data_IF_021611503020
#
_entry.id   IF_021611503020
#
_cell.length_a   1.000
_cell.length_b   1.000
_cell.length_c   1.000
_cell.angle_alpha   90.00
_cell.angle_beta   90.00
_cell.angle_gamma   90.00
#
_symmetry.space_group_name_H-M   'P 1'
#
loop_
_entity.id
_entity.type
_entity.pdbx_description
1 polymer ?
#
# COMPACT_ATOMS: atom_id res chain seq x y z
N UNK A 1 28.33 62.63 28.50
CA UNK A 1 28.56 63.66 27.61
C UNK A 1 29.75 63.45 27.24
N UNK A 2 30.27 63.91 25.70
CA UNK A 2 31.32 63.93 25.07
C UNK A 2 32.04 61.90 24.28
N UNK A 3 31.45 62.35 23.10
CA UNK A 3 32.70 62.18 21.76
C UNK A 3 33.61 60.89 22.14
N UNK A 4 32.96 59.89 20.73
CA UNK A 4 33.32 58.84 19.99
C UNK A 4 35.15 59.30 19.63
N UNK A 5 36.05 58.57 18.77
CA UNK A 5 37.07 58.82 17.62
C UNK A 5 37.48 57.59 17.42
N UNK A 6 36.60 56.74 16.25
CA UNK A 6 37.56 55.90 15.14
C UNK A 6 38.46 56.04 15.01
N UNK A 7 38.92 55.06 14.85
CA UNK A 7 39.92 54.57 13.30
C UNK A 7 40.60 53.13 12.88
N UNK A 8 40.48 53.08 12.21
CA UNK A 8 41.66 52.39 11.24
C UNK A 8 41.44 50.52 11.41
N UNK A 9 40.14 49.79 10.96
CA UNK A 9 40.55 49.11 10.09
C UNK A 9 41.98 47.91 10.16
N UNK A 10 41.33 46.60 10.27
CA UNK A 10 41.89 45.47 9.50
C UNK A 10 40.84 44.65 9.51
N UNK A 11 40.35 44.33 8.26
CA UNK A 11 39.56 43.14 8.18
C UNK A 11 40.20 41.45 8.61
N UNK A 12 39.47 41.10 9.20
CA UNK A 12 39.70 39.35 9.03
C UNK A 12 38.14 38.41 9.27
N UNK A 13 37.32 38.52 8.51
CA UNK A 13 36.47 37.70 8.55
C UNK A 13 36.55 36.02 8.75
N UNK A 14 36.47 35.58 9.89
CA UNK A 14 36.46 34.30 9.75
C UNK A 14 35.21 33.30 10.58
N UNK A 15 33.85 33.81 10.10
CA UNK A 15 33.05 33.53 10.50
C UNK A 15 32.28 31.85 11.04
N UNK A 16 32.40 31.27 12.38
CA UNK A 16 32.11 29.95 12.58
C UNK A 16 30.55 30.08 13.49
N UNK A 17 29.54 30.33 12.40
CA UNK A 17 28.46 29.62 12.70
C UNK A 17 28.14 28.57 13.16
N UNK A 18 28.28 27.82 14.43
CA UNK A 18 27.39 27.02 15.17
C UNK A 18 26.10 26.86 15.23
N UNK A 19 25.30 26.32 13.77
CA UNK A 19 24.17 26.07 13.76
C UNK A 19 23.94 24.52 14.03
N UNK A 20 23.56 23.81 15.50
CA UNK A 20 22.72 22.97 15.50
C UNK A 20 21.26 22.35 15.70
N UNK A 21 20.70 22.14 14.33
CA UNK A 21 19.86 22.11 13.59
C UNK A 21 19.43 20.26 14.39
N UNK A 22 18.17 20.09 15.20
CA UNK A 22 18.05 18.93 15.41
C UNK A 22 17.54 18.46 13.99
N UNK A 23 18.17 16.87 14.14
CA UNK A 23 17.85 15.89 12.76
C UNK A 23 16.55 15.52 13.40
N UNK A 24 15.51 15.75 13.25
CA UNK A 24 14.30 15.32 13.00
C UNK A 24 13.87 14.24 12.11
N UNK A 25 14.61 12.78 12.16
CA UNK A 25 14.11 12.13 11.59
C UNK A 25 12.43 11.35 10.90
N UNK A 26 12.70 12.32 9.83
CA UNK A 26 11.27 12.14 9.06
C UNK A 26 12.06 10.98 8.02
N UNK A 27 11.72 9.48 8.27
CA UNK A 27 11.96 8.22 7.34
C UNK A 27 11.28 9.25 6.41
N UNK A 28 12.12 9.55 5.18
CA UNK A 28 11.95 9.77 3.85
C UNK A 28 11.53 8.35 3.10
N UNK A 29 10.50 8.17 2.98
CA UNK A 29 10.15 7.06 2.07
C UNK A 29 10.51 7.59 0.46
N UNK A 30 11.96 6.68 0.70
CA UNK A 30 12.58 6.62 -0.82
C UNK A 30 11.45 6.27 -1.96
N UNK A 31 10.64 7.11 -2.26
CA UNK A 31 9.98 6.59 -3.54
C UNK A 31 10.45 5.88 -4.15
N UNK A 32 10.88 4.59 -4.64
CA UNK A 32 11.51 3.53 -5.43
C UNK A 32 10.35 3.49 -6.24
N UNK A 33 10.22 4.46 -7.01
CA UNK A 33 9.63 4.25 -8.95
C UNK A 33 10.11 3.74 -9.66
N UNK A 34 10.86 2.64 -9.50
CA UNK A 34 11.61 2.10 -10.70
C UNK A 34 11.45 1.04 -10.70
N UNK A 35 9.94 0.20 -11.86
CA UNK A 35 9.99 -0.85 -12.43
C UNK A 35 9.24 -2.01 -12.00
N UNK A 36 8.10 -2.19 -11.72
CA UNK A 36 6.73 -3.57 -12.52
C UNK A 36 5.56 -3.66 -11.72
N UNK A 37 4.82 -2.99 -12.79
CA UNK A 37 3.16 -3.09 -12.87
C UNK A 37 2.79 -1.71 -13.54
N UNK A 38 1.47 -1.79 -14.14
CA UNK A 38 1.07 -0.74 -14.96
C UNK A 38 0.78 0.56 -13.82
N UNK A 39 0.46 0.18 -12.81
CA UNK A 39 -0.44 0.91 -11.59
C UNK A 39 0.63 1.55 -10.30
N UNK A 40 -0.02 2.31 -10.07
CA UNK A 40 0.77 2.32 -8.14
C UNK A 40 -0.18 1.74 -7.05
N UNK A 41 0.34 1.83 -6.16
CA UNK A 41 -0.86 0.82 -4.85
C UNK A 41 -1.93 2.06 -4.59
N UNK A 42 -1.81 2.89 -5.16
CA UNK A 42 -3.27 3.62 -4.50
C UNK A 42 -4.03 3.49 -6.35
N UNK A 43 -3.38 3.07 -7.46
CA UNK A 43 -4.51 2.82 -8.67
C UNK A 43 -4.92 1.81 -8.76
N UNK A 44 -3.91 0.88 -8.01
CA UNK A 44 -4.53 -0.42 -7.61
C UNK A 44 -5.25 -0.90 -6.41
N UNK A 45 -5.49 0.44 -5.36
CA UNK A 45 -6.27 0.00 -4.16
C UNK A 45 -7.43 0.77 -4.68
N UNK A 46 -7.62 1.85 -5.90
CA UNK A 46 -8.88 2.73 -6.78
C UNK A 46 -9.25 1.78 -7.53
N UNK A 47 -8.84 0.94 -8.50
CA UNK A 47 -9.16 0.01 -9.11
C UNK A 47 -9.91 -1.30 -8.20
N UNK A 48 -9.24 -1.70 -7.51
CA UNK A 48 -10.26 -2.78 -6.30
C UNK A 48 -11.56 -1.91 -6.09
N UNK A 49 -11.53 -0.89 -5.66
CA UNK A 49 -12.32 -0.21 -4.54
C UNK A 49 -13.93 0.30 -5.57
N UNK A 50 -13.34 0.17 -6.72
CA UNK A 50 -14.44 0.90 -7.82
C UNK A 50 -15.20 -0.33 -8.24
N UNK A 51 -14.51 -1.77 -8.75
CA UNK A 51 -15.22 -2.60 -8.66
C UNK A 51 -16.13 -3.41 -7.72
N UNK A 52 -15.57 -3.11 -6.54
CA UNK A 52 -16.56 -3.47 -5.34
C UNK A 52 -17.54 -2.87 -4.90
N UNK A 53 -17.62 -1.63 -5.33
CA UNK A 53 -18.55 -0.43 -5.47
C UNK A 53 -19.73 -0.96 -6.13
N UNK A 54 -18.86 -0.91 -7.53
CA UNK A 54 -20.18 -1.83 -8.53
C UNK A 54 -20.78 -2.49 -8.29
N UNK A 55 -20.09 -3.57 -7.72
CA UNK A 55 -21.07 -5.37 -7.25
C UNK A 55 -21.65 -5.09 -6.08
N UNK A 56 -21.35 -3.86 -5.42
CA UNK A 56 -22.03 -3.91 -4.17
C UNK A 56 -23.02 -3.19 -4.14
N UNK A 57 -23.22 -2.26 -4.77
CA UNK A 57 -23.70 -0.58 -4.55
C UNK A 57 -23.46 0.16 -3.63
N UNK A 58 -22.14 0.29 -3.45
CA UNK A 58 -21.59 1.03 -2.04
C UNK A 58 -21.79 2.23 -2.11
N UNK A 59 -22.24 2.87 -1.02
CA UNK A 59 -22.82 4.29 -0.89
C UNK A 59 -20.92 4.45 -0.41
N UNK A 60 -21.40 6.60 -0.25
CA UNK A 60 -19.91 7.47 -0.55
C UNK A 60 -19.19 6.89 0.82
N UNK A 61 -19.78 6.60 1.61
CA UNK A 61 -19.23 6.16 3.52
C UNK A 61 -18.19 5.15 2.86
N UNK A 62 -18.94 3.97 2.77
CA UNK A 62 -18.19 2.86 2.39
C UNK A 62 -16.93 2.19 1.46
N UNK A 63 -17.49 3.49 0.45
CA UNK A 63 -16.29 3.42 -0.34
C UNK A 63 -14.90 4.11 -0.08
N UNK A 64 -15.31 5.47 0.68
CA UNK A 64 -14.02 5.78 1.41
C UNK A 64 -13.16 4.55 2.68
N UNK A 65 -13.85 4.05 3.51
CA UNK A 65 -13.16 2.76 4.22
C UNK A 65 -12.99 1.88 3.98
N UNK A 66 -13.78 1.37 2.75
CA UNK A 66 -13.13 0.19 2.01
C UNK A 66 -11.84 0.01 0.87
N UNK A 67 -11.92 1.80 0.46
CA UNK A 67 -10.47 2.24 -0.47
C UNK A 67 -9.36 2.05 0.64
N UNK A 68 -9.57 2.69 2.07
CA UNK A 68 -8.81 3.13 2.74
C UNK A 68 -7.73 1.20 3.48
N UNK A 69 -9.16 0.30 3.64
CA UNK A 69 -8.64 -0.99 4.10
C UNK A 69 -7.84 -1.69 2.65
N UNK A 70 -8.09 -1.38 1.34
CA UNK A 70 -7.91 -1.78 0.00
C UNK A 70 -6.15 -1.19 -0.05
N UNK A 71 -5.65 0.17 0.18
CA UNK A 71 -4.57 0.98 0.35
C UNK A 71 -4.17 0.34 0.77
N UNK A 72 -4.36 -0.48 2.37
CA UNK A 72 -2.96 -0.74 3.43
C UNK A 72 -3.00 -1.85 2.59
N UNK A 73 -4.04 -3.12 2.47
CA UNK A 73 -3.57 -4.04 2.32
C UNK A 73 -2.56 -4.55 0.67
N UNK A 74 -2.83 -3.53 -0.13
CA UNK A 74 -1.87 -3.30 -1.20
C UNK A 74 -0.85 -3.07 -1.18
N UNK A 75 -0.61 -2.56 0.20
CA UNK A 75 0.51 -1.61 0.30
C UNK A 75 1.33 -3.01 0.91
N UNK A 76 0.92 -3.54 1.72
CA UNK A 76 1.23 -5.04 2.54
C UNK A 76 1.65 -6.13 1.53
N UNK A 77 0.90 -6.19 0.71
CA UNK A 77 1.06 -6.89 -0.45
C UNK A 77 2.31 -7.01 -1.38
N UNK A 78 2.87 -5.51 -1.30
CA UNK A 78 4.54 -5.39 -2.07
C UNK A 78 5.06 -5.31 -1.03
N UNK A 79 5.16 -5.11 0.09
CA UNK A 79 5.96 -5.45 1.23
C UNK A 79 6.48 -7.12 1.01
N UNK A 80 5.14 -7.59 1.40
CA UNK A 80 5.24 -9.18 1.47
C UNK A 80 6.26 -9.86 0.16
N UNK A 81 5.61 -9.47 -1.27
CA UNK A 81 6.39 -9.74 -2.55
C UNK A 81 7.83 -9.04 -2.53
N UNK A 82 8.11 -7.72 -1.85
CA UNK A 82 9.46 -6.98 -2.05
C UNK A 82 10.29 -7.67 -1.21
N UNK A 83 9.72 -8.87 -0.03
CA UNK A 83 10.96 -9.62 0.93
C UNK A 83 11.47 -10.56 0.08
N UNK A 84 13.12 -10.39 -0.13
CA UNK A 84 13.77 -11.38 -0.47
C UNK A 84 13.56 -12.86 0.52
N UNK A 85 13.50 -12.46 1.79
CA UNK A 85 14.17 -13.70 3.23
C UNK A 85 12.73 -14.36 3.48
N UNK A 86 11.79 -14.26 2.08
CA UNK A 86 10.60 -15.12 2.52
C UNK A 86 10.90 -16.73 1.05
N UNK A 87 10.18 -17.64 1.88
CA UNK A 87 10.37 -18.56 0.99
C UNK A 87 8.75 -18.32 0.10
N UNK A 88 8.69 -19.37 -1.13
CA UNK A 88 7.29 -18.95 -1.80
C UNK A 88 6.52 -19.77 -0.93
N UNK A 89 6.36 -20.53 0.35
CA UNK A 89 5.58 -21.29 1.05
C UNK A 89 5.13 -20.49 1.82
N UNK A 90 5.85 -19.31 2.86
CA UNK A 90 5.92 -18.46 3.43
C UNK A 90 5.05 -16.81 3.12
N UNK A 91 5.35 -16.38 2.25
CA UNK A 91 4.83 -15.23 1.23
C UNK A 91 3.47 -15.72 0.79
N UNK A 92 3.03 -16.84 0.61
CA UNK A 92 1.73 -17.64 0.06
C UNK A 92 0.96 -16.71 1.37
N UNK A 93 1.51 -17.81 2.56
CA UNK A 93 0.49 -17.84 4.15
C UNK A 93 0.59 -16.34 4.08
N UNK A 94 1.41 -15.26 3.81
CA UNK A 94 1.21 -14.24 4.66
C UNK A 94 0.12 -13.23 3.62
N UNK A 95 0.26 -13.43 2.49
CA UNK A 95 -1.27 -13.58 1.34
C UNK A 95 -2.95 -13.82 2.10
N UNK A 96 -2.47 -15.36 2.35
CA UNK A 96 -3.98 -15.64 2.75
C UNK A 96 -4.52 -14.96 4.18
N UNK A 97 -3.71 -14.50 4.95
CA UNK A 97 -3.43 -13.78 6.22
C UNK A 97 -4.20 -12.42 5.50
N UNK A 98 -3.44 -11.86 4.35
CA UNK A 98 -3.63 -10.37 4.58
C UNK A 98 -5.08 -10.58 3.70
N UNK A 99 -5.70 -11.52 2.78
CA UNK A 99 -6.80 -11.60 2.73
C UNK A 99 -8.22 -11.99 3.16
N UNK A 100 -7.56 -12.52 4.22
CA UNK A 100 -8.39 -13.05 5.39
C UNK A 100 -8.78 -11.81 6.51
N UNK A 101 -7.99 -10.77 6.35
CA UNK A 101 -7.97 -9.51 7.50
C UNK A 101 -9.08 -8.65 6.56
N UNK A 102 -8.61 -8.80 5.17
CA UNK A 102 -9.61 -8.03 4.41
C UNK A 102 -10.53 -8.01 4.61
N UNK A 103 -10.93 -9.39 4.56
CA UNK A 103 -12.52 -10.06 4.81
C UNK A 103 -13.41 -9.43 6.43
N UNK A 104 -12.95 -9.50 7.00
CA UNK A 104 -12.75 -9.51 8.89
C UNK A 104 -13.08 -7.18 8.26
N UNK A 105 -12.14 -6.84 7.92
CA UNK A 105 -12.17 -5.49 8.04
C UNK A 105 -13.56 -5.43 7.09
N UNK A 106 -14.03 -5.63 5.67
CA UNK A 106 -15.01 -5.57 5.30
C UNK A 106 -16.27 -5.85 5.83
N UNK A 107 -16.57 -6.86 6.86
CA UNK A 107 -17.57 -7.04 7.30
C UNK A 107 -17.69 -6.02 8.49
N UNK A 108 -17.30 -5.23 9.22
CA UNK A 108 -17.08 -3.90 9.90
C UNK A 108 -17.91 -2.94 8.80
N UNK A 109 -17.89 -2.84 7.43
CA UNK A 109 -18.25 -1.33 6.89
C UNK A 109 -19.25 -1.41 5.85
N UNK A 110 -19.26 -3.19 5.65
CA UNK A 110 -20.57 -3.47 4.41
C UNK A 110 -21.75 -4.22 5.35
N UNK A 111 -22.97 -3.38 4.87
CA UNK A 111 -24.31 -4.61 5.30
C UNK A 111 -24.14 -5.75 5.54
N UNK A 112 -24.89 -6.85 6.08
CA UNK A 112 -24.88 -8.07 5.81
C UNK A 112 -25.08 -8.26 4.13
N UNK A 113 -26.55 -7.90 3.74
CA UNK A 113 -26.29 -8.54 2.58
C UNK A 113 -25.37 -8.06 1.57
N UNK A 114 -24.60 -6.95 1.65
CA UNK A 114 -23.46 -6.66 0.73
C UNK A 114 -22.53 -7.70 0.93
N UNK A 115 -22.21 -8.03 2.29
CA UNK A 115 -20.98 -8.84 2.89
C UNK A 115 -21.76 -10.12 2.23
N UNK A 116 -22.81 -10.52 1.95
CA UNK A 116 -23.20 -11.72 1.52
C UNK A 116 -22.99 -11.88 -0.19
N UNK A 117 -22.98 -10.93 -1.04
CA UNK A 117 -22.88 -10.91 -2.09
C UNK A 117 -21.39 -10.65 -2.67
N UNK A 118 -20.51 -10.38 -1.35
CA UNK A 118 -19.23 -10.16 -1.25
C UNK A 118 -18.38 -11.26 -1.55
N UNK A 119 -18.83 -11.77 -0.51
CA UNK A 119 -18.45 -13.91 0.07
C UNK A 119 -18.36 -14.26 -1.43
N UNK A 120 -19.89 -14.45 -1.58
CA UNK A 120 -20.27 -15.24 -3.15
C UNK A 120 -19.89 -14.94 -4.36
N UNK A 121 -19.18 -13.61 -4.51
CA UNK A 121 -18.36 -12.96 -5.31
C UNK A 121 -17.09 -13.81 -5.71
N UNK A 122 -16.52 -13.71 -3.88
CA UNK A 122 -15.37 -14.15 -3.87
C UNK A 122 -15.20 -15.93 -4.10
N UNK A 123 -15.94 -16.67 -3.78
CA UNK A 123 -15.99 -18.07 -4.18
C UNK A 123 -16.66 -18.13 -5.25
N UNK A 124 -16.70 -17.58 -6.55
CA UNK A 124 -17.12 -17.67 -7.72
C UNK A 124 -16.24 -17.35 -8.18
N UNK A 125 -14.95 -16.80 -7.98
CA UNK A 125 -13.43 -16.83 -8.74
C UNK A 125 -12.87 -17.50 -8.25
N UNK A 126 -12.98 -17.76 -6.94
CA UNK A 126 -11.82 -19.10 -6.72
C UNK A 126 -12.36 -20.15 -7.43
N UNK A 127 -13.77 -20.72 -7.39
CA UNK A 127 -13.98 -21.83 -8.06
C UNK A 127 -13.35 -21.56 -9.89
N UNK A 128 -13.89 -20.79 -10.31
CA UNK A 128 -13.52 -20.34 -11.52
C UNK A 128 -11.85 -20.60 -12.24
N UNK A 129 -10.58 -19.72 -10.64
CA UNK A 129 -9.46 -19.95 -11.04
C UNK A 129 -9.12 -21.25 -10.85
N UNK A 130 -9.75 -22.02 -9.38
CA UNK A 130 -9.32 -23.63 -9.86
C UNK A 130 -9.73 -24.57 -10.97
N UNK A 131 -11.22 -24.34 -11.68
CA UNK A 131 -11.09 -24.94 -12.77
C UNK A 131 -10.65 -24.75 -13.97
N UNK A 132 -9.70 -23.33 -13.92
CA UNK A 132 -8.84 -22.83 -14.83
C UNK A 132 -7.17 -23.35 -14.85
N UNK A 133 -6.77 -23.72 -13.75
CA UNK A 133 -5.66 -24.41 -13.37
C UNK A 133 -5.83 -25.94 -13.30
N UNK A 134 -6.94 -26.69 -13.39
CA UNK A 134 -7.35 -28.30 -13.45
C UNK A 134 -7.19 -28.15 -15.27
N UNK A 135 -7.55 -27.12 -15.96
CA UNK A 135 -7.22 -27.43 -17.14
C UNK A 135 -6.32 -27.22 -17.71
N UNK A 136 -5.33 -26.29 -17.22
CA UNK A 136 -4.03 -26.35 -17.37
C UNK A 136 -2.86 -27.19 -17.16
N UNK A 137 -3.51 -27.98 -15.59
CA UNK A 137 -2.98 -29.48 -15.62
C UNK A 137 -3.42 -30.33 -16.82
N UNK A 138 -4.82 -30.76 -17.11
CA UNK A 138 -4.85 -31.98 -18.00
C UNK A 138 -3.83 -31.28 -19.28
N UNK A 139 -4.00 -30.31 -19.84
CA UNK A 139 -3.12 -30.10 -21.04
C UNK A 139 -1.74 -30.09 -21.17
N UNK A 140 -1.07 -30.43 -19.58
CA UNK A 140 0.59 -30.37 -19.88
C UNK A 140 0.20 -31.85 -19.32
N UNK A 141 -0.40 -33.06 -19.02
CA UNK A 141 -0.44 -34.61 -18.87
C UNK A 141 -1.06 -34.92 -20.21
N UNK A 142 -1.10 -34.51 -21.40
CA UNK A 142 -1.76 -35.09 -22.50
C UNK A 142 -0.36 -34.03 -23.47
N UNK A 143 0.81 -33.96 -23.30
CA UNK A 143 1.44 -33.03 -24.03
C UNK A 143 2.93 -34.30 -23.53
#
# INVERSE_FOLDING_TARGET
MLTMKFNAARLLFLAICFCTTAITSHAQVQDTTMMRGRWSVEGRADKITDKISHKLALNKDQIRQIYAINLDIVRRMDEVKANSELTNKERMTQFKTLDTERSQRFKSVLTPTQFKKWTDWEMNKKDHLEAKMEKKRQRKANQ
#
